data_IF_578735730634
#
_entry.id   IF_578735730634
#
_cell.length_a   1.000
_cell.length_b   1.000
_cell.length_c   1.000
_cell.angle_alpha   90.00
_cell.angle_beta   90.00
_cell.angle_gamma   90.00
#
_symmetry.space_group_name_H-M   'P 1'
#
loop_
_entity.id
_entity.type
_entity.pdbx_description
1 polymer ?
#
# COMPACT_ATOMS: atom_id res chain seq x y z
N UNK A 1 -16.91 12.22 -12.52
CA UNK A 1 -16.14 12.07 -10.97
C UNK A 1 -16.55 10.16 -10.75
N UNK A 2 -17.96 10.37 -10.53
CA UNK A 2 -17.81 8.86 -10.34
C UNK A 2 -17.97 7.65 -11.71
N UNK A 3 -18.26 7.94 -12.34
CA UNK A 3 -18.03 7.64 -14.18
C UNK A 3 -16.46 6.88 -14.26
N UNK A 4 -15.48 7.98 -13.94
CA UNK A 4 -13.86 8.27 -14.21
C UNK A 4 -13.19 6.85 -13.48
N UNK A 5 -13.47 7.61 -12.05
CA UNK A 5 -13.41 6.05 -11.06
C UNK A 5 -13.64 4.93 -11.50
N UNK A 6 -14.91 4.42 -12.09
CA UNK A 6 -15.37 2.93 -12.14
C UNK A 6 -14.30 2.54 -13.43
N UNK A 7 -14.43 3.24 -14.73
CA UNK A 7 -13.05 3.21 -16.12
C UNK A 7 -11.89 2.58 -15.01
N UNK A 8 -11.20 3.87 -14.23
CA UNK A 8 -9.63 3.01 -13.90
C UNK A 8 -10.14 1.90 -12.70
N UNK A 9 -11.28 1.58 -12.26
CA UNK A 9 -11.59 0.46 -11.40
C UNK A 9 -11.41 -1.23 -12.70
N UNK A 10 -12.07 -0.44 -13.48
CA UNK A 10 -12.20 -1.67 -14.47
C UNK A 10 -10.85 -1.84 -15.11
N UNK A 11 -10.37 -0.86 -15.68
CA UNK A 11 -9.15 -1.27 -16.15
C UNK A 11 -7.72 -1.78 -14.92
N UNK A 12 -7.58 -1.60 -14.11
CA UNK A 12 -6.62 -2.40 -13.12
C UNK A 12 -7.42 -3.99 -12.80
N UNK A 13 -8.53 -3.86 -12.59
CA UNK A 13 -9.15 -5.10 -12.31
C UNK A 13 -8.75 -5.72 -13.82
N UNK A 14 -9.00 -5.93 -14.84
CA UNK A 14 -8.54 -6.46 -16.49
C UNK A 14 -7.08 -6.59 -16.16
N UNK A 15 -6.63 -5.56 -15.78
CA UNK A 15 -4.81 -6.40 -16.00
C UNK A 15 -4.46 -6.62 -14.84
N UNK A 16 -4.84 -6.86 -13.58
CA UNK A 16 -4.43 -7.64 -12.67
C UNK A 16 -5.09 -8.96 -12.83
N UNK A 17 -6.38 -8.96 -13.67
CA UNK A 17 -6.78 -10.22 -13.96
C UNK A 17 -6.16 -11.47 -14.64
N UNK A 18 -5.91 -10.50 -16.30
CA UNK A 18 -4.95 -10.95 -16.94
C UNK A 18 -4.00 -11.70 -16.28
N UNK A 19 -3.25 -10.74 -15.55
CA UNK A 19 -1.83 -11.36 -15.27
C UNK A 19 -1.39 -12.33 -14.54
N UNK A 20 -2.68 -12.63 -13.84
CA UNK A 20 -2.61 -13.70 -12.70
C UNK A 20 -3.68 -15.25 -13.05
N UNK A 21 -4.88 -14.71 -14.00
CA UNK A 21 -5.39 -16.08 -14.37
C UNK A 21 -4.64 -17.05 -14.43
N UNK A 22 -4.84 -18.63 -14.56
CA UNK A 22 -3.98 -19.74 -14.49
C UNK A 22 -4.88 -19.98 -16.14
N UNK A 23 -3.80 -20.72 -16.96
CA UNK A 23 -4.61 -20.35 -18.21
C UNK A 23 -5.16 -21.67 -18.57
N UNK A 24 -5.37 -22.61 -17.67
CA UNK A 24 -6.42 -23.69 -17.62
C UNK A 24 -7.89 -23.41 -16.73
N UNK A 25 -8.28 -22.30 -16.37
CA UNK A 25 -9.29 -21.46 -16.16
C UNK A 25 -10.33 -20.91 -17.20
N UNK A 26 -9.88 -21.23 -18.47
CA UNK A 26 -10.60 -20.71 -19.42
C UNK A 26 -11.36 -19.23 -19.04
N UNK A 27 -11.36 -18.85 -17.83
CA UNK A 27 -12.06 -17.49 -17.68
C UNK A 27 -11.23 -16.25 -18.20
N UNK A 28 -11.44 -15.57 -19.14
CA UNK A 28 -10.90 -14.04 -19.14
C UNK A 28 -11.57 -12.94 -18.65
N UNK A 29 -11.18 -11.77 -18.68
CA UNK A 29 -12.08 -10.82 -18.48
C UNK A 29 -13.09 -10.60 -19.69
N UNK A 30 -14.80 -10.59 -19.12
CA UNK A 30 -15.77 -10.23 -19.98
C UNK A 30 -15.85 -9.25 -20.68
N UNK A 31 -16.02 -9.33 -22.13
CA UNK A 31 -15.76 -7.92 -23.27
C UNK A 31 -16.49 -6.43 -23.24
N UNK A 32 -17.94 -7.12 -22.34
CA UNK A 32 -18.92 -6.46 -21.62
C UNK A 32 -18.11 -5.09 -20.87
N UNK A 33 -17.97 -5.74 -19.77
CA UNK A 33 -17.33 -5.05 -18.31
C UNK A 33 -14.99 -4.51 -19.29
N UNK A 34 -15.24 -5.23 -20.15
CA UNK A 34 -13.28 -5.11 -20.07
C UNK A 34 -13.07 -3.58 -20.52
N UNK A 35 -12.09 -2.79 -20.01
CA UNK A 35 -11.24 -1.58 -20.14
C UNK A 35 -9.84 -1.91 -20.69
N UNK A 36 -9.70 -1.72 -21.85
CA UNK A 36 -8.03 -1.92 -22.01
C UNK A 36 -7.20 -0.70 -22.24
N UNK A 37 -7.88 0.43 -21.87
CA UNK A 37 -7.09 1.65 -22.05
C UNK A 37 -7.81 3.01 -21.68
N UNK A 38 -7.41 3.90 -20.83
CA UNK A 38 -7.93 4.88 -20.39
C UNK A 38 -7.11 6.20 -20.99
N UNK A 39 -8.43 7.49 -21.07
CA UNK A 39 -7.97 8.29 -21.38
C UNK A 39 -6.94 9.53 -20.38
N UNK A 40 -6.81 10.11 -21.29
CA UNK A 40 -5.29 11.30 -20.29
C UNK A 40 -5.54 11.67 -18.93
N UNK A 41 -6.61 11.74 -18.63
CA UNK A 41 -7.31 12.21 -17.71
C UNK A 41 -7.37 11.30 -16.34
N UNK A 42 -8.29 10.50 -16.54
CA UNK A 42 -7.85 9.09 -16.00
C UNK A 42 -6.55 8.46 -15.61
N UNK A 43 -5.90 8.55 -16.48
CA UNK A 43 -4.52 8.33 -16.71
C UNK A 43 -3.64 8.72 -15.36
N UNK A 44 -3.77 10.32 -15.65
CA UNK A 44 -3.48 11.27 -14.84
C UNK A 44 -3.91 10.91 -13.05
N UNK A 45 -5.41 11.11 -12.86
CA UNK A 45 -5.86 10.30 -11.70
C UNK A 45 -5.37 9.02 -11.47
N UNK A 46 -5.26 7.99 -11.81
CA UNK A 46 -4.59 6.83 -11.60
C UNK A 46 -3.06 6.86 -11.01
N UNK A 47 -2.39 7.71 -11.83
CA UNK A 47 -0.92 8.11 -11.29
C UNK A 47 -0.74 8.98 -9.89
N UNK A 48 -1.57 9.72 -9.90
CA UNK A 48 -1.63 10.44 -8.35
C UNK A 48 -2.15 9.28 -7.38
N UNK A 49 -2.91 8.51 -7.36
CA UNK A 49 -3.48 7.42 -6.70
C UNK A 49 -2.39 6.58 -6.40
N UNK A 50 -1.75 6.10 -7.36
CA UNK A 50 -0.31 5.58 -7.00
C UNK A 50 0.60 6.23 -6.27
N UNK A 51 0.99 7.31 -6.47
CA UNK A 51 1.97 8.19 -6.09
C UNK A 51 1.61 8.32 -4.20
N UNK A 52 0.11 8.26 -4.31
CA UNK A 52 -0.44 8.50 -2.53
C UNK A 52 -0.46 7.55 -1.94
N UNK A 53 -0.64 6.37 -2.62
CA UNK A 53 -0.63 4.75 -2.00
C UNK A 53 0.86 4.53 -1.69
N UNK A 54 2.11 5.07 -2.54
CA UNK A 54 3.68 4.96 -2.07
C UNK A 54 3.87 5.84 -0.89
N UNK A 55 3.53 7.24 -1.11
CA UNK A 55 4.14 7.82 -0.21
C UNK A 55 3.53 7.68 1.21
N UNK A 56 1.69 6.83 1.33
CA UNK A 56 1.18 6.56 2.46
C UNK A 56 2.23 5.44 3.03
N UNK A 57 2.39 4.19 2.45
CA UNK A 57 3.38 3.17 2.57
C UNK A 57 4.59 3.96 3.20
N UNK A 58 5.52 4.38 2.18
CA UNK A 58 6.70 5.21 3.14
C UNK A 58 6.32 6.01 4.11
N UNK A 59 5.66 6.87 4.71
CA UNK A 59 5.45 7.06 5.97
C UNK A 59 4.94 6.18 7.15
N UNK A 60 4.49 5.42 6.83
CA UNK A 60 3.99 4.38 7.41
C UNK A 60 4.99 3.36 8.11
N UNK A 61 6.13 3.07 6.95
CA UNK A 61 7.44 2.49 7.30
C UNK A 61 8.28 3.27 8.36
N UNK A 62 8.56 4.55 7.71
CA UNK A 62 9.43 5.69 8.37
C UNK A 62 8.79 5.89 10.46
N UNK A 63 7.39 6.37 9.88
CA UNK A 63 6.72 6.35 11.62
C UNK A 63 6.66 4.88 12.32
N UNK A 64 6.42 3.57 11.95
CA UNK A 64 6.97 2.88 12.39
C UNK A 64 8.75 2.21 13.03
N UNK A 65 9.11 2.58 12.23
CA UNK A 65 10.89 3.00 12.41
C UNK A 65 11.20 3.75 13.71
N UNK A 66 10.35 4.92 13.76
CA UNK A 66 10.54 6.18 14.58
C UNK A 66 10.03 5.97 15.81
N UNK A 67 8.91 5.04 16.15
CA UNK A 67 8.51 4.30 17.24
C UNK A 67 9.29 3.18 17.69
N UNK A 68 9.90 2.32 16.84
CA UNK A 68 10.67 1.25 17.32
C UNK A 68 11.93 2.13 18.11
N UNK A 69 12.57 3.21 17.48
CA UNK A 69 13.74 3.55 18.04
C UNK A 69 13.52 4.75 19.01
N UNK A 70 12.46 5.02 19.41
CA UNK A 70 11.70 5.77 21.01
C UNK A 70 11.40 4.87 21.91
N UNK A 71 11.01 3.40 21.36
CA UNK A 71 11.12 2.31 22.22
C UNK A 71 11.87 1.64 22.87
N UNK A 72 13.03 1.91 21.72
CA UNK A 72 13.96 0.99 22.24
C UNK A 72 15.08 2.04 23.21
N UNK A 73 15.27 3.33 23.16
CA UNK A 73 15.29 4.65 23.95
C UNK A 73 15.13 4.38 24.97
N UNK A 74 14.02 4.58 25.06
CA UNK A 74 13.07 4.38 26.71
C UNK A 74 13.14 3.21 27.19
N UNK A 75 13.48 2.08 26.44
CA UNK A 75 13.83 0.39 26.94
C UNK A 75 15.30 0.70 27.59
N UNK A 76 16.08 1.49 27.21
CA UNK A 76 17.69 1.18 27.38
C UNK A 76 18.18 2.41 28.57
N UNK A 77 16.62 3.08 28.69
CA UNK A 77 16.90 4.37 29.98
C UNK A 77 16.24 3.74 30.73
N UNK A 78 15.08 2.86 31.16
CA UNK A 78 14.46 2.19 31.89
C UNK A 78 15.33 1.17 32.52
N UNK A 79 15.72 0.20 31.86
CA UNK A 79 16.93 0.13 32.43
C UNK A 79 18.54 0.15 33.02
N UNK A 80 18.70 1.09 32.18
CA UNK A 80 19.70 2.09 33.20
C UNK A 80 19.39 2.31 34.21
N UNK A 81 18.08 3.11 34.76
CA UNK A 81 17.67 3.59 35.58
C UNK A 81 17.20 2.56 36.54
N UNK A 82 16.68 1.19 36.43
CA UNK A 82 16.48 -0.04 37.06
C UNK A 82 17.85 -0.58 37.76
N UNK A 83 19.00 -0.63 36.66
CA UNK A 83 20.48 -0.97 37.15
C UNK A 83 20.54 0.19 38.48
N UNK A 84 21.13 1.26 37.89
CA UNK A 84 21.54 2.51 39.09
C UNK A 84 20.66 3.04 40.40
N UNK A 85 19.39 1.88 40.33
CA UNK A 85 18.65 1.87 41.63
C UNK A 85 18.97 0.38 42.47
N UNK A 86 19.90 -0.22 41.38
CA UNK A 86 19.66 -1.68 42.25
C UNK A 86 18.63 -2.52 42.38
N UNK A 87 17.56 -2.13 41.70
CA UNK A 87 16.56 -3.04 41.35
C UNK A 87 16.68 -4.29 40.16
N UNK A 88 17.97 -4.40 39.77
CA UNK A 88 18.45 -5.62 39.16
C UNK A 88 18.32 -6.79 40.31
N UNK A 89 17.54 -7.33 40.60
CA UNK A 89 17.88 -8.89 41.15
C UNK A 89 17.11 -10.16 41.04
#
# INVERSE_FOLDING_TARGET
MGHDWTQIYLYIATKVYEKWRTKESRVTMPEDIRVDTLDRNQMHDLNHLKAWIYDRRMKHRQGQARTERVQKKEAVASLQQKFDLGLDS
#
